data_IF_502532343016
#
_entry.id   IF_502532343016
#
_cell.length_a   1.000
_cell.length_b   1.000
_cell.length_c   1.000
_cell.angle_alpha   90.00
_cell.angle_beta   90.00
_cell.angle_gamma   90.00
#
_symmetry.space_group_name_H-M   'P 1'
#
loop_
_entity.id
_entity.type
_entity.pdbx_description
1 polymer ?
#
# COMPACT_ATOMS: atom_id res chain seq x y z
N UNK A 1 20.30 6.92 -12.34
CA UNK A 1 21.78 6.65 -11.44
C UNK A 1 22.06 8.39 -11.61
N UNK A 2 21.81 8.99 -9.80
CA UNK A 2 22.53 10.22 -10.07
C UNK A 2 23.36 10.18 -9.26
N UNK A 3 24.48 11.25 -10.46
CA UNK A 3 26.60 11.04 -9.89
C UNK A 3 26.16 11.62 -8.48
N UNK A 4 27.04 11.13 -7.92
CA UNK A 4 27.82 11.66 -6.83
C UNK A 4 27.57 13.44 -6.24
N UNK A 5 28.18 13.98 -7.38
CA UNK A 5 28.99 15.48 -7.81
C UNK A 5 26.89 16.56 -7.70
N UNK A 6 26.10 16.12 -7.62
CA UNK A 6 24.36 16.02 -7.82
C UNK A 6 24.21 16.68 -6.36
N UNK A 7 24.65 14.71 -5.64
CA UNK A 7 23.91 14.96 -3.91
C UNK A 7 24.60 15.90 -3.51
N UNK A 8 25.55 16.78 -3.44
CA UNK A 8 26.45 17.48 -2.50
C UNK A 8 25.67 19.37 -2.70
N UNK A 9 25.12 19.48 -4.07
CA UNK A 9 24.74 20.46 -4.47
C UNK A 9 23.10 20.54 -4.44
N UNK A 10 22.43 19.48 -4.32
CA UNK A 10 21.39 19.21 -3.61
C UNK A 10 21.26 19.99 -2.12
N UNK A 11 21.98 19.44 -1.43
CA UNK A 11 22.26 19.65 -0.17
C UNK A 11 22.28 21.54 0.16
N UNK A 12 23.47 22.07 -0.41
CA UNK A 12 23.66 23.73 -0.32
C UNK A 12 21.90 23.93 -0.73
N UNK A 13 21.57 23.65 -1.98
CA UNK A 13 20.09 24.37 -2.49
C UNK A 13 18.98 24.12 -1.07
N UNK A 14 18.77 23.13 -0.74
CA UNK A 14 18.02 22.59 0.77
C UNK A 14 18.08 23.85 1.71
N UNK A 15 19.85 24.05 1.86
CA UNK A 15 19.94 24.96 3.12
C UNK A 15 19.58 25.95 2.52
N UNK A 16 20.04 27.03 1.60
CA UNK A 16 19.57 28.02 1.15
C UNK A 16 17.94 28.42 1.30
N UNK A 17 17.09 27.50 0.57
CA UNK A 17 15.46 27.21 1.16
C UNK A 17 15.38 27.49 2.26
N UNK A 18 15.82 26.25 3.16
CA UNK A 18 15.52 26.46 5.02
C UNK A 18 15.88 27.71 5.40
N UNK A 19 16.88 28.33 5.13
CA UNK A 19 17.39 29.82 5.31
C UNK A 19 16.51 30.85 4.99
N UNK A 20 15.42 30.86 4.38
CA UNK A 20 14.76 31.76 3.31
C UNK A 20 13.07 31.48 4.27
N UNK A 21 13.57 30.48 4.13
CA UNK A 21 11.64 29.88 4.67
C UNK A 21 11.42 29.96 5.99
N UNK A 22 12.72 29.97 7.00
CA UNK A 22 12.90 30.15 8.41
C UNK A 22 12.45 31.95 8.73
N UNK A 23 13.23 32.39 7.79
CA UNK A 23 13.04 33.83 7.51
C UNK A 23 11.61 34.39 7.23
N UNK A 24 11.41 33.77 6.29
CA UNK A 24 9.61 34.30 6.06
C UNK A 24 8.45 33.81 7.23
N UNK A 25 9.47 33.69 8.41
CA UNK A 25 8.59 33.09 10.26
C UNK A 25 7.68 31.74 9.83
N UNK A 26 8.42 30.71 8.79
CA UNK A 26 8.11 29.25 8.74
C UNK A 26 8.72 28.55 10.26
N UNK A 27 8.19 27.07 9.95
CA UNK A 27 8.98 26.93 11.15
C UNK A 27 9.52 25.24 10.75
N UNK A 28 10.24 24.67 11.36
CA UNK A 28 11.11 23.40 10.74
C UNK A 28 10.25 22.38 11.84
N UNK A 29 10.03 21.30 11.38
CA UNK A 29 9.90 19.97 11.86
C UNK A 29 9.94 18.93 11.34
N UNK A 30 10.94 18.60 10.36
CA UNK A 30 11.76 17.39 10.12
C UNK A 30 12.16 17.69 8.36
N UNK A 31 13.10 16.80 8.07
CA UNK A 31 14.06 16.65 6.50
C UNK A 31 13.07 17.54 5.87
N UNK A 32 13.29 18.49 5.29
CA UNK A 32 12.94 19.84 4.16
C UNK A 32 11.27 19.71 4.64
N UNK A 33 10.57 19.68 5.68
CA UNK A 33 9.18 19.90 5.83
C UNK A 33 9.29 21.09 7.04
N UNK A 34 8.22 22.16 6.56
CA UNK A 34 8.06 23.48 7.00
C UNK A 34 6.21 23.68 7.38
N UNK A 35 6.37 24.45 8.32
CA UNK A 35 4.73 24.53 8.78
C UNK A 35 4.53 26.12 8.82
N UNK A 36 3.51 26.65 8.43
CA UNK A 36 2.98 28.04 8.85
C UNK A 36 2.51 27.91 10.76
N UNK A 37 2.87 28.60 11.82
CA UNK A 37 2.22 28.51 12.85
C UNK A 37 1.09 29.28 13.13
N UNK A 38 0.65 30.36 11.52
CA UNK A 38 -0.23 31.33 11.90
C UNK A 38 -1.38 30.18 11.23
N UNK A 39 -1.17 29.11 10.41
CA UNK A 39 -2.60 28.64 10.12
C UNK A 39 -3.03 27.56 11.06
N UNK A 40 -2.56 27.40 12.15
CA UNK A 40 -3.24 26.62 13.18
C UNK A 40 -4.32 26.42 13.62
N UNK A 41 -5.39 25.36 13.60
CA UNK A 41 -6.61 25.35 13.78
C UNK A 41 -6.95 23.49 14.85
N UNK A 42 -7.71 24.17 15.80
CA UNK A 42 -7.93 23.04 16.90
C UNK A 42 -9.07 22.06 16.49
N UNK A 43 -8.37 21.05 16.37
CA UNK A 43 -9.19 19.89 15.54
C UNK A 43 -8.88 18.55 17.04
N UNK A 44 -9.85 17.76 17.18
CA UNK A 44 -9.81 16.67 18.11
C UNK A 44 -8.80 16.58 19.56
N UNK A 45 -8.91 17.98 20.26
CA UNK A 45 -7.71 18.37 20.92
C UNK A 45 -6.23 18.16 20.68
N UNK A 46 -6.09 18.84 19.20
CA UNK A 46 -5.22 18.40 18.95
C UNK A 46 -4.75 19.98 18.04
N UNK A 47 -3.61 20.51 17.89
CA UNK A 47 -3.27 21.74 17.02
C UNK A 47 -2.94 21.25 15.61
N UNK A 48 -3.69 21.02 14.14
CA UNK A 48 -3.30 21.10 12.75
C UNK A 48 -3.08 22.51 12.41
N UNK A 49 -1.45 22.47 11.74
CA UNK A 49 -1.12 23.39 11.21
C UNK A 49 -0.86 23.04 9.92
N UNK A 50 -1.15 24.30 8.56
CA UNK A 50 -0.82 23.95 7.23
C UNK A 50 0.57 23.69 6.90
N UNK A 51 1.02 22.47 6.45
CA UNK A 51 2.60 22.30 6.41
C UNK A 51 2.89 22.32 4.65
N UNK A 52 4.39 22.17 4.34
CA UNK A 52 4.56 21.92 2.90
C UNK A 52 5.96 20.98 2.97
N UNK A 53 6.31 19.71 2.64
CA UNK A 53 7.20 19.32 2.05
C UNK A 53 7.78 19.76 0.78
N UNK A 54 9.40 20.36 0.84
CA UNK A 54 9.88 20.17 -0.47
C UNK A 54 10.24 19.24 -1.00
N UNK A 55 10.62 19.43 -2.36
CA UNK A 55 11.65 18.13 -3.04
C UNK A 55 11.66 18.50 -3.66
N UNK A 56 13.53 18.45 -4.15
CA UNK A 56 14.48 18.57 -5.17
C UNK A 56 15.11 17.95 -6.05
N UNK A 57 14.46 18.07 -7.62
CA UNK A 57 15.08 16.96 -8.47
C UNK A 57 15.64 17.30 -9.40
N UNK A 58 16.66 16.82 -10.07
CA UNK A 58 17.14 17.00 -11.35
C UNK A 58 16.69 16.68 -12.90
N UNK A 59 15.78 17.62 -13.87
CA UNK A 59 15.77 16.85 -14.92
C UNK A 59 15.67 17.31 -15.90
N UNK A 60 16.27 16.68 -17.08
CA UNK A 60 17.12 17.08 -18.31
C UNK A 60 17.81 18.64 -17.88
N UNK A 61 18.89 18.37 -17.09
CA UNK A 61 20.08 19.28 -16.32
C UNK A 61 19.19 20.59 -15.59
N UNK A 62 17.69 20.77 -15.25
CA UNK A 62 17.18 21.48 -14.73
C UNK A 62 17.08 21.11 -13.04
N UNK A 63 16.81 22.11 -12.11
CA UNK A 63 16.40 21.80 -11.34
C UNK A 63 15.20 22.33 -10.95
N UNK A 64 13.97 20.95 -10.48
CA UNK A 64 12.87 20.66 -10.56
C UNK A 64 12.46 21.16 -8.91
N UNK A 65 11.60 21.79 -8.41
CA UNK A 65 11.24 22.30 -6.69
C UNK A 65 9.89 21.47 -7.21
N UNK A 66 9.41 20.43 -6.12
CA UNK A 66 8.55 20.17 -5.94
C UNK A 66 7.89 20.02 -4.38
N UNK A 67 6.33 21.20 -4.99
CA UNK A 67 6.04 21.44 -3.38
C UNK A 67 4.87 20.23 -3.17
N UNK A 68 5.15 20.33 -1.79
CA UNK A 68 3.87 18.66 -1.47
C UNK A 68 3.33 19.25 0.12
N UNK A 69 2.42 19.73 -0.16
CA UNK A 69 1.25 19.81 0.58
C UNK A 69 0.95 19.04 1.75
N UNK A 70 1.41 19.06 3.02
CA UNK A 70 0.48 18.31 4.38
C UNK A 70 0.66 18.93 5.71
N UNK A 71 0.69 18.61 6.70
CA UNK A 71 -0.04 19.27 7.72
C UNK A 71 0.75 19.02 8.89
N UNK A 72 1.25 19.56 9.72
CA UNK A 72 1.90 19.31 11.48
C UNK A 72 0.42 19.21 12.06
N UNK A 73 1.05 18.06 12.96
CA UNK A 73 -0.24 17.97 14.34
C UNK A 73 0.98 18.22 15.96
N UNK A 74 0.16 18.85 16.44
CA UNK A 74 0.84 18.91 17.82
C UNK A 74 -0.61 18.96 19.06
N UNK A 75 0.05 18.59 20.05
CA UNK A 75 -1.00 18.34 21.47
C UNK A 75 -1.34 19.84 21.94
N UNK A 76 -2.39 20.02 22.58
CA UNK A 76 -3.13 21.49 23.06
C UNK A 76 -1.89 22.30 23.77
N UNK A 77 -1.03 21.38 24.46
CA UNK A 77 0.17 21.67 25.51
C UNK A 77 1.63 22.12 24.27
N UNK A 78 1.01 21.77 23.18
CA UNK A 78 2.64 22.19 21.73
C UNK A 78 3.20 21.03 21.89
N UNK A 79 3.33 20.03 22.69
CA UNK A 79 3.76 18.76 22.66
C UNK A 79 3.91 17.77 21.33
N UNK A 80 4.74 17.10 20.99
CA UNK A 80 4.84 16.17 19.64
C UNK A 80 3.77 14.97 20.20
N UNK A 81 3.28 14.55 19.50
CA UNK A 81 2.41 13.10 19.88
C UNK A 81 3.21 11.87 19.61
N UNK A 82 2.75 10.81 19.86
CA UNK A 82 3.41 9.20 19.55
C UNK A 82 3.64 9.17 18.07
N UNK A 83 4.31 8.75 17.63
CA UNK A 83 4.47 8.61 15.80
C UNK A 83 3.43 7.72 15.41
N UNK A 84 2.83 6.71 15.89
CA UNK A 84 1.66 6.02 15.60
C UNK A 84 0.48 7.22 15.31
N UNK A 85 0.26 7.84 16.48
CA UNK A 85 -0.71 8.70 16.71
C UNK A 85 -0.89 10.02 15.39
N UNK A 86 0.45 10.65 15.24
CA UNK A 86 0.91 11.52 14.73
C UNK A 86 0.81 11.19 13.45
N UNK A 87 0.55 10.06 12.83
CA UNK A 87 0.60 9.15 11.23
C UNK A 87 -0.64 9.15 10.94
N UNK A 88 -1.61 8.32 12.10
CA UNK A 88 -2.89 8.69 11.93
C UNK A 88 -3.70 9.93 11.72
N UNK A 89 -3.44 10.80 12.89
CA UNK A 89 -3.70 12.45 12.74
C UNK A 89 -3.79 13.04 11.12
N UNK A 90 -1.92 12.58 10.84
CA UNK A 90 -1.93 13.31 9.01
C UNK A 90 -2.82 12.79 8.15
N UNK A 91 -2.52 11.40 8.25
CA UNK A 91 -3.48 10.75 7.53
C UNK A 91 -4.79 11.05 7.16
N UNK A 92 -5.72 11.29 8.60
CA UNK A 92 -6.93 11.78 8.27
C UNK A 92 -7.29 13.04 7.91
N UNK A 93 -6.54 13.62 7.70
CA UNK A 93 -6.19 15.20 7.46
C UNK A 93 -6.07 15.37 6.10
N UNK A 94 -5.33 14.30 5.47
CA UNK A 94 -4.89 14.62 4.06
C UNK A 94 -5.44 13.74 3.04
N UNK A 95 -6.81 12.72 3.36
CA UNK A 95 -7.09 11.83 3.06
C UNK A 95 -9.00 12.47 2.47
N UNK A 96 -8.81 13.73 2.91
CA UNK A 96 -10.05 14.28 2.59
C UNK A 96 -9.88 15.40 1.62
N UNK A 97 -8.71 15.55 1.28
CA UNK A 97 -7.86 16.46 0.02
C UNK A 97 -7.97 15.76 -1.38
N UNK A 98 -9.08 15.83 -1.49
CA UNK A 98 -9.64 15.60 -3.27
C UNK A 98 -8.27 16.48 -3.96
N UNK A 99 -8.51 15.85 -5.25
CA UNK A 99 -7.45 17.08 -6.35
C UNK A 99 -7.90 18.53 -6.74
N UNK A 100 -9.28 18.79 -6.40
CA UNK A 100 -9.69 20.62 -5.94
C UNK A 100 -8.84 20.85 -4.71
N UNK A 101 -8.93 20.30 -3.85
CA UNK A 101 -8.68 21.26 -2.67
C UNK A 101 -7.19 20.99 -2.55
N UNK A 102 -6.57 19.47 -2.91
CA UNK A 102 -5.15 19.89 -3.17
C UNK A 102 -4.33 20.93 -4.16
N UNK A 103 -4.84 21.23 -5.05
CA UNK A 103 -4.47 22.14 -6.07
C UNK A 103 -4.72 23.73 -5.20
N UNK A 104 -6.00 24.33 -4.27
CA UNK A 104 -6.04 25.07 -3.84
C UNK A 104 -5.02 24.94 -2.66
N UNK A 105 -4.56 24.33 -2.16
CA UNK A 105 -3.72 24.05 -0.83
C UNK A 105 -2.16 24.69 -1.81
N UNK A 106 -1.78 23.87 -3.00
CA UNK A 106 -0.44 24.18 -3.99
C UNK A 106 -0.79 26.19 -3.92
N UNK A 107 -1.41 26.60 -4.24
CA UNK A 107 -2.11 27.77 -4.52
C UNK A 107 -1.71 28.64 -3.23
N UNK A 108 -2.00 28.27 -2.49
CA UNK A 108 -1.71 29.05 -1.34
C UNK A 108 -0.20 28.84 -0.52
N UNK A 109 0.34 28.06 -1.03
CA UNK A 109 1.63 27.94 -0.83
C UNK A 109 2.72 28.55 -2.40
N UNK A 110 2.33 28.59 -3.20
CA UNK A 110 2.98 29.36 -4.27
C UNK A 110 2.88 30.89 -4.11
N UNK A 111 1.47 31.42 -3.85
CA UNK A 111 1.05 32.74 -3.03
C UNK A 111 1.96 33.11 -1.99
N UNK A 112 1.91 32.24 -0.85
CA UNK A 112 3.00 32.33 0.30
C UNK A 112 4.82 32.44 -0.11
N UNK A 113 4.80 31.71 -0.93
CA UNK A 113 6.80 31.62 -0.92
C UNK A 113 6.90 32.57 -2.14
N UNK A 114 6.08 33.16 -3.14
CA UNK A 114 6.19 33.72 -3.92
C UNK A 114 6.30 35.43 -3.93
N UNK A 115 7.12 36.41 -4.12
CA UNK A 115 7.36 37.48 -4.68
C UNK A 115 7.47 38.25 -5.90
N UNK A 116 6.63 38.96 -6.73
CA UNK A 116 6.23 39.45 -8.00
C UNK A 116 6.63 37.85 -8.82
N UNK A 117 5.93 37.14 -8.50
CA UNK A 117 5.75 35.73 -9.44
C UNK A 117 6.42 34.92 -9.48
N UNK A 118 7.76 35.29 -8.95
CA UNK A 118 9.17 34.56 -9.16
C UNK A 118 8.81 33.61 -7.22
N UNK A 119 9.39 32.38 -7.16
CA UNK A 119 9.85 31.80 -6.19
C UNK A 119 11.33 32.47 -6.18
N UNK A 120 12.10 33.23 -5.04
CA UNK A 120 13.47 33.41 -5.12
C UNK A 120 13.92 32.83 -3.87
N UNK A 121 14.92 32.47 -3.40
CA UNK A 121 15.87 31.92 -2.29
C UNK A 121 17.36 32.36 -2.20
N UNK A 122 17.52 33.10 -1.25
CA UNK A 122 18.62 33.92 -1.46
C UNK A 122 19.79 33.68 -0.20
N UNK A 123 21.06 33.52 -0.62
CA UNK A 123 22.08 33.42 0.83
C UNK A 123 23.16 33.77 -0.20
N UNK A 124 23.73 34.95 0.73
CA UNK A 124 25.01 35.79 0.18
C UNK A 124 24.93 36.17 -1.00
N UNK A 125 25.61 35.62 -2.18
CA UNK A 125 25.59 36.10 -3.47
C UNK A 125 24.80 34.70 -4.63
N UNK A 126 24.30 33.67 -3.82
CA UNK A 126 23.89 32.56 -4.45
C UNK A 126 22.19 32.90 -4.54
N UNK A 127 21.95 32.85 -5.45
CA UNK A 127 19.95 32.85 -5.63
C UNK A 127 19.40 31.66 -6.71
N UNK A 128 18.76 31.03 -6.15
CA UNK A 128 17.77 30.16 -6.81
C UNK A 128 16.44 30.56 -6.71
N UNK A 129 16.24 30.82 -8.34
CA UNK A 129 14.99 31.23 -8.95
C UNK A 129 14.17 30.36 -9.04
N UNK A 130 13.07 29.96 -9.16
CA UNK A 130 12.11 28.93 -9.54
C UNK A 130 10.78 29.98 -9.99
N UNK A 131 10.52 29.04 -11.23
CA UNK A 131 8.69 29.93 -12.06
C UNK A 131 8.21 29.85 -11.03
N UNK A 132 6.94 29.97 -10.92
CA UNK A 132 5.57 29.69 -10.54
C UNK A 132 4.67 29.03 -11.33
N UNK A 133 5.13 29.26 -12.85
CA UNK A 133 4.41 28.32 -13.55
C UNK A 133 4.11 26.68 -13.08
N UNK A 134 3.18 26.47 -13.21
CA UNK A 134 3.00 25.09 -12.54
C UNK A 134 3.23 24.09 -13.47
N UNK A 135 3.63 22.83 -13.51
CA UNK A 135 3.68 21.84 -14.67
C UNK A 135 2.35 21.91 -14.05
N UNK A 136 1.47 21.76 -14.55
CA UNK A 136 -0.12 21.40 -14.30
C UNK A 136 -0.23 20.29 -15.69
N UNK A 137 -0.31 18.87 -14.76
CA UNK A 137 -0.91 17.81 -15.65
C UNK A 137 -2.29 17.46 -15.65
N UNK A 138 -3.33 18.70 -16.39
CA UNK A 138 -4.48 18.43 -16.30
C UNK A 138 -5.14 17.02 -16.90
N UNK A 139 -4.46 16.06 -16.70
CA UNK A 139 -4.70 14.50 -17.65
C UNK A 139 -4.98 14.71 -18.72
N UNK A 140 -5.30 15.58 -19.82
CA UNK A 140 -5.19 16.05 -21.06
C UNK A 140 -4.23 16.73 -21.73
N UNK A 141 -3.12 16.83 -21.14
CA UNK A 141 -2.03 16.24 -22.57
C UNK A 141 -1.44 14.92 -22.29
N UNK A 142 -1.16 15.12 -23.97
CA UNK A 142 -0.73 13.32 -24.77
C UNK A 142 0.45 13.01 -23.92
N UNK A 143 -0.15 11.42 -23.28
CA UNK A 143 1.06 11.39 -22.58
C UNK A 143 2.23 10.62 -23.17
N UNK A 144 2.43 11.51 -24.22
CA UNK A 144 4.03 10.66 -25.17
C UNK A 144 5.26 11.08 -24.35
N UNK A 145 5.46 11.74 -23.12
CA UNK A 145 6.90 12.43 -22.75
C UNK A 145 6.57 12.49 -21.14
N UNK A 146 5.96 11.54 -20.52
CA UNK A 146 6.02 10.95 -18.98
C UNK A 146 6.22 9.76 -19.25
N UNK A 147 7.37 9.47 -18.48
CA UNK A 147 7.27 7.84 -18.21
C UNK A 147 6.12 6.98 -18.28
N UNK A 148 5.61 6.44 -19.29
CA UNK A 148 4.58 5.67 -19.65
C UNK A 148 5.35 4.19 -19.76
N UNK A 149 5.91 3.93 -18.69
CA UNK A 149 6.36 2.69 -18.05
C UNK A 149 5.13 1.44 -18.51
N UNK A 150 5.06 0.99 -19.57
CA UNK A 150 4.40 -0.09 -19.69
C UNK A 150 4.00 -0.89 -18.32
N UNK A 151 2.44 -1.13 -18.24
CA UNK A 151 2.06 -1.63 -16.74
C UNK A 151 2.87 -2.93 -16.89
N UNK A 152 3.59 -3.45 -15.63
CA UNK A 152 4.17 -4.43 -15.82
C UNK A 152 3.46 -5.98 -15.94
N UNK A 153 3.58 -6.40 -17.10
CA UNK A 153 2.97 -8.11 -17.66
C UNK A 153 3.75 -8.60 -16.77
N UNK A 154 2.66 -9.97 -16.04
CA UNK A 154 3.50 -11.41 -15.44
C UNK A 154 2.94 -11.94 -16.62
N UNK A 155 4.07 -12.80 -16.51
CA UNK A 155 3.76 -14.28 -17.55
C UNK A 155 3.60 -15.17 -16.99
N UNK A 156 2.97 -16.31 -17.49
CA UNK A 156 2.04 -17.10 -16.58
C UNK A 156 2.28 -18.71 -17.56
N UNK A 157 3.38 -18.52 -18.23
CA UNK A 157 4.19 -19.48 -19.10
C UNK A 157 5.58 -19.18 -19.35
N UNK A 158 6.52 -20.30 -19.06
CA UNK A 158 7.93 -19.41 -19.11
C UNK A 158 8.72 -20.08 -20.62
N UNK A 159 7.57 -20.60 -21.78
CA UNK A 159 8.05 -21.07 -22.82
C UNK A 159 6.92 -20.24 -23.86
N UNK A 160 6.14 -19.67 -23.55
CA UNK A 160 4.88 -19.36 -23.85
C UNK A 160 4.69 -17.53 -23.90
N UNK A 161 5.83 -16.50 -24.53
CA UNK A 161 5.69 -15.69 -23.84
C UNK A 161 4.96 -14.48 -24.63
N UNK A 162 3.16 -15.31 -24.62
CA UNK A 162 2.10 -14.67 -25.40
C UNK A 162 1.27 -14.84 -23.79
N UNK A 163 1.43 -15.49 -22.72
CA UNK A 163 0.98 -16.22 -22.02
C UNK A 163 1.25 -14.45 -20.51
N UNK A 164 1.20 -13.44 -21.46
CA UNK A 164 1.06 -12.27 -20.51
C UNK A 164 -0.12 -11.62 -19.76
N UNK A 165 -0.55 -11.45 -18.60
CA UNK A 165 -1.01 -10.09 -18.04
C UNK A 165 -0.98 -9.01 -17.24
N UNK A 166 -1.53 -8.23 -17.29
CA UNK A 166 -1.23 -6.91 -16.62
C UNK A 166 -1.99 -7.06 -14.72
N UNK A 167 -2.94 -7.78 -15.41
CA UNK A 167 -3.93 -8.36 -13.57
C UNK A 167 -3.35 -9.77 -13.53
N UNK A 168 -3.25 -9.91 -12.64
CA UNK A 168 -3.02 -11.18 -11.72
C UNK A 168 -4.01 -12.03 -11.79
N UNK A 169 -5.16 -11.49 -10.98
CA UNK A 169 -6.65 -12.70 -11.47
C UNK A 169 -6.92 -12.74 -12.67
N UNK A 170 -6.75 -11.76 -13.77
CA UNK A 170 -7.25 -12.16 -14.93
C UNK A 170 -6.21 -13.41 -15.36
N UNK A 171 -4.78 -13.34 -15.56
CA UNK A 171 -4.02 -13.94 -15.73
C UNK A 171 -3.84 -15.48 -15.61
N UNK A 172 -4.78 -15.43 -13.99
CA UNK A 172 -4.45 -16.58 -13.30
C UNK A 172 -5.78 -17.72 -14.07
N UNK A 173 -6.82 -16.59 -14.11
CA UNK A 173 -8.35 -17.21 -15.11
C UNK A 173 -7.81 -17.68 -16.34
N UNK A 174 -7.13 -16.78 -16.73
CA UNK A 174 -7.17 -17.44 -18.30
C UNK A 174 -6.18 -18.31 -18.66
N UNK A 175 -5.10 -18.30 -17.72
CA UNK A 175 -3.31 -19.09 -18.37
C UNK A 175 -3.00 -20.15 -17.53
N UNK A 176 -3.82 -20.00 -15.54
CA UNK A 176 -3.47 -21.19 -14.67
C UNK A 176 -2.36 -20.28 -14.08
N UNK A 177 -1.88 -21.08 -13.22
CA UNK A 177 -0.70 -20.55 -12.33
C UNK A 177 0.52 -20.84 -13.59
N UNK A 178 2.00 -20.39 -12.95
CA UNK A 178 3.10 -20.48 -14.23
C UNK A 178 3.69 -21.67 -13.64
N UNK A 179 3.46 -22.42 -12.35
CA UNK A 179 3.85 -23.78 -12.46
C UNK A 179 2.42 -24.25 -12.54
N UNK A 180 2.29 -25.39 -13.58
CA UNK A 180 1.23 -25.80 -13.66
C UNK A 180 1.04 -27.56 -13.07
N UNK A 181 0.18 -27.64 -11.86
CA UNK A 181 0.03 -29.64 -11.52
C UNK A 181 -0.98 -30.24 -12.21
N UNK A 182 -1.00 -30.02 -13.42
CA UNK A 182 -1.77 -30.51 -14.77
C UNK A 182 -2.10 -32.11 -14.26
N UNK A 183 -3.28 -32.71 -14.02
CA UNK A 183 -3.72 -33.44 -13.51
C UNK A 183 -3.78 -34.42 -12.26
N UNK A 184 -3.46 -33.79 -11.33
CA UNK A 184 -2.83 -33.38 -9.67
C UNK A 184 -4.33 -32.99 -9.12
N UNK A 185 -4.56 -33.44 -7.99
CA UNK A 185 -5.39 -33.04 -7.16
C UNK A 185 -4.93 -32.83 -5.11
N UNK A 186 -4.98 -31.87 -5.17
CA UNK A 186 -4.58 -31.61 -3.99
C UNK A 186 -5.68 -31.84 -2.81
N UNK A 187 -5.05 -32.41 -2.31
CA UNK A 187 -5.94 -32.98 -1.27
C UNK A 187 -5.23 -32.47 0.60
N UNK A 188 -6.81 -32.09 0.73
CA UNK A 188 -6.62 -31.29 2.65
C UNK A 188 -7.01 -32.30 3.39
N UNK A 189 -5.85 -31.89 4.41
CA UNK A 189 -6.22 -32.20 5.62
C UNK A 189 -6.83 -31.08 6.60
N UNK A 190 -8.02 -30.74 7.25
CA UNK A 190 -8.74 -30.42 8.24
C UNK A 190 -8.30 -30.56 10.01
N UNK A 191 -7.72 -29.88 10.31
CA UNK A 191 -7.89 -29.60 11.92
C UNK A 191 -8.58 -28.49 12.12
N UNK A 192 -9.71 -28.79 13.19
CA UNK A 192 -9.87 -27.27 13.78
C UNK A 192 -11.13 -27.39 14.86
N UNK A 193 -11.59 -26.43 15.62
CA UNK A 193 -12.60 -26.83 16.80
C UNK A 193 -14.09 -27.76 16.21
N UNK A 194 -14.03 -28.90 16.62
CA UNK A 194 -15.29 -29.77 15.92
C UNK A 194 -16.74 -28.94 15.81
N UNK A 195 -16.96 -27.78 17.14
CA UNK A 195 -17.70 -26.66 17.23
C UNK A 195 -18.06 -25.93 16.08
N UNK A 196 -17.21 -25.80 15.25
CA UNK A 196 -16.96 -24.62 14.07
C UNK A 196 -16.76 -25.80 12.31
N UNK A 197 -16.77 -27.25 12.55
CA UNK A 197 -16.97 -27.82 11.90
C UNK A 197 -17.37 -27.68 10.55
N UNK A 198 -18.20 -27.63 10.64
CA UNK A 198 -19.56 -27.34 9.53
C UNK A 198 -19.59 -26.51 9.21
N UNK A 199 -19.78 -25.13 9.62
CA UNK A 199 -19.29 -23.81 8.98
C UNK A 199 -17.80 -23.84 7.83
N UNK A 200 -16.68 -24.20 8.54
CA UNK A 200 -15.13 -24.28 8.12
C UNK A 200 -15.58 -25.42 6.74
N UNK A 201 -16.03 -26.54 6.28
CA UNK A 201 -16.40 -27.26 5.35
C UNK A 201 -17.20 -26.78 4.39
N UNK A 202 -18.09 -25.80 4.86
CA UNK A 202 -19.15 -25.16 3.98
C UNK A 202 -18.20 -24.55 3.57
N UNK A 203 -17.58 -23.24 3.96
CA UNK A 203 -16.56 -22.27 3.27
C UNK A 203 -15.74 -22.89 2.43
N UNK A 204 -14.81 -23.65 2.58
CA UNK A 204 -13.99 -24.67 1.82
C UNK A 204 -14.44 -25.26 0.62
N UNK A 205 -15.50 -25.79 0.68
CA UNK A 205 -16.55 -26.22 -0.29
C UNK A 205 -17.13 -25.12 -1.54
N UNK A 206 -17.13 -23.83 -0.94
CA UNK A 206 -17.58 -22.70 -1.58
C UNK A 206 -16.11 -22.28 -2.64
N UNK A 207 -14.89 -22.98 -1.98
CA UNK A 207 -13.79 -22.79 -3.12
C UNK A 207 -14.14 -23.43 -4.68
N UNK A 208 -14.80 -24.75 -4.44
CA UNK A 208 -14.75 -25.11 -5.97
C UNK A 208 -15.89 -25.16 -6.49
N UNK A 209 -17.00 -23.63 -6.16
CA UNK A 209 -17.91 -23.44 -6.88
C UNK A 209 -17.58 -21.74 -7.60
N UNK A 210 -18.36 -21.58 -8.65
CA UNK A 210 -18.46 -20.24 -9.44
C UNK A 210 -19.14 -19.22 -8.13
N UNK A 211 -18.07 -18.04 -8.28
CA UNK A 211 -19.00 -16.85 -7.45
C UNK A 211 -18.68 -15.80 -9.15
N UNK A 212 -20.11 -15.37 -9.23
CA UNK A 212 -20.45 -14.26 -10.04
C UNK A 212 -20.18 -13.26 -9.26
N UNK A 213 -19.76 -12.02 -9.27
CA UNK A 213 -19.45 -10.56 -8.87
C UNK A 213 -20.61 -9.35 -9.66
N UNK A 214 -21.41 -8.80 -8.44
CA UNK A 214 -22.45 -8.20 -8.81
C UNK A 214 -22.05 -6.70 -8.88
N UNK A 215 -20.46 -6.51 -8.36
CA UNK A 215 -20.13 -4.80 -8.54
C UNK A 215 -19.57 -4.81 -10.39
N UNK A 216 -20.42 -4.20 -10.81
CA UNK A 216 -20.37 -3.86 -12.47
C UNK A 216 -19.30 -3.03 -12.72
N UNK A 217 -19.14 -1.97 -11.37
CA UNK A 217 -17.76 -1.11 -11.89
C UNK A 217 -16.12 -2.03 -11.61
N UNK A 218 -16.20 -3.07 -10.85
CA UNK A 218 -15.03 -3.70 -10.43
C UNK A 218 -14.62 -4.68 -11.47
N UNK A 219 -16.09 -5.55 -12.38
CA UNK A 219 -15.67 -6.54 -13.51
C UNK A 219 -14.01 -6.32 -14.43
N UNK A 220 -13.20 -5.02 -14.19
CA UNK A 220 -12.21 -5.00 -15.19
C UNK A 220 -10.96 -5.15 -13.58
N UNK A 221 -10.99 -4.95 -13.06
CA UNK A 221 -10.34 -5.46 -11.18
C UNK A 221 -10.33 -6.91 -10.80
N UNK A 222 -11.65 -6.93 -10.65
CA UNK A 222 -12.06 -8.37 -9.87
C UNK A 222 -12.48 -9.25 -10.63
N UNK A 223 -11.81 -10.41 -11.56
CA UNK A 223 -12.69 -11.08 -12.56
C UNK A 223 -13.62 -12.11 -11.53
N UNK A 224 -14.57 -12.54 -11.62
CA UNK A 224 -15.29 -13.69 -11.94
C UNK A 224 -14.71 -15.03 -11.24
N UNK A 225 -14.97 -15.60 -10.42
CA UNK A 225 -14.12 -16.59 -9.62
C UNK A 225 -14.88 -18.08 -10.22
N UNK A 226 -13.83 -18.21 -11.11
CA UNK A 226 -14.70 -19.61 -11.64
C UNK A 226 -14.38 -21.61 -11.26
N UNK A 227 -14.12 -21.25 -9.84
CA UNK A 227 -13.94 -22.53 -9.05
C UNK A 227 -12.02 -22.72 -9.31
N UNK A 228 -12.08 -23.38 -8.30
CA UNK A 228 -10.78 -23.73 -7.97
C UNK A 228 -9.89 -24.87 -9.22
N UNK A 229 -10.63 -25.56 -9.71
CA UNK A 229 -10.05 -26.72 -10.52
C UNK A 229 -9.80 -25.56 -11.68
N UNK A 230 -10.68 -24.67 -12.35
CA UNK A 230 -10.58 -24.01 -13.54
C UNK A 230 -9.59 -22.92 -13.33
N UNK A 231 -9.67 -22.25 -12.12
CA UNK A 231 -8.42 -21.40 -11.86
C UNK A 231 -7.16 -22.05 -11.66
N UNK A 232 -6.77 -22.95 -10.61
CA UNK A 232 -5.79 -23.52 -10.68
C UNK A 232 -5.06 -24.70 -11.34
N UNK A 233 -6.18 -25.22 -12.49
CA UNK A 233 -5.89 -26.17 -13.08
C UNK A 233 -5.39 -27.86 -12.81
N UNK A 234 -6.09 -27.84 -11.16
CA UNK A 234 -5.82 -28.89 -10.52
C UNK A 234 -7.24 -28.92 -9.39
N UNK A 235 -7.46 -30.48 -9.04
CA UNK A 235 -8.46 -30.54 -8.30
C UNK A 235 -8.43 -30.50 -6.66
N UNK A 236 -9.10 -29.65 -6.01
CA UNK A 236 -9.67 -29.50 -4.95
C UNK A 236 -9.96 -30.61 -4.24
N UNK A 237 -9.87 -31.46 -3.22
CA UNK A 237 -10.74 -32.51 -2.65
C UNK A 237 -10.16 -31.98 -1.34
N UNK A 238 -11.48 -32.14 -0.73
CA UNK A 238 -11.52 -31.26 0.43
C UNK A 238 -12.11 -32.46 1.65
N UNK A 239 -12.19 -32.57 2.85
CA UNK A 239 -12.63 -34.00 3.63
C UNK A 239 -14.13 -33.35 3.92
N UNK A 240 -15.09 -33.95 4.45
CA UNK A 240 -16.72 -34.45 4.30
C UNK A 240 -15.94 -34.54 6.29
N UNK A 241 -17.25 -34.96 7.02
CA UNK A 241 -17.22 -34.88 8.13
C UNK A 241 -16.98 -36.23 8.81
N UNK A 242 -17.19 -37.14 7.93
CA UNK A 242 -17.34 -38.74 7.26
C UNK A 242 -15.76 -39.06 7.71
N UNK A 243 -15.17 -38.65 6.92
CA UNK A 243 -13.80 -38.89 6.74
C UNK A 243 -12.36 -38.59 7.72
N UNK A 244 -12.81 -39.41 8.69
CA UNK A 244 -11.82 -40.10 9.96
C UNK A 244 -10.21 -39.95 9.75
N UNK A 245 -9.72 -39.84 8.32
CA UNK A 245 -8.05 -39.77 8.19
C UNK A 245 -7.85 -38.51 7.79
N UNK A 246 -8.96 -37.46 7.54
CA UNK A 246 -8.35 -35.99 6.67
C UNK A 246 -8.80 -34.57 7.82
N UNK A 247 -9.70 -35.43 8.59
CA UNK A 247 -10.68 -34.31 9.36
C UNK A 247 -10.25 -34.78 10.79
N UNK A 248 -9.98 -34.11 11.78
CA UNK A 248 -9.41 -34.16 12.84
C UNK A 248 -9.92 -32.97 13.56
N UNK A 249 -10.72 -32.89 14.81
CA UNK A 249 -11.78 -31.93 15.70
C UNK A 249 -10.95 -32.46 17.14
N UNK A 250 -10.68 -31.14 17.49
CA UNK A 250 -10.43 -30.45 18.76
C UNK A 250 -11.61 -30.00 20.13
N UNK A 251 -11.77 -30.22 20.86
CA UNK A 251 -12.91 -29.39 21.90
C UNK A 251 -12.37 -27.62 21.69
N UNK A 252 -13.06 -26.92 21.44
CA UNK A 252 -13.26 -25.42 21.67
C UNK A 252 -12.54 -24.90 22.71
N UNK A 253 -13.47 -25.63 24.03
CA UNK A 253 -13.62 -25.25 25.16
C UNK A 253 -12.42 -25.94 26.07
N UNK A 254 -11.72 -26.90 25.57
CA UNK A 254 -10.55 -27.62 26.02
C UNK A 254 -9.55 -26.89 25.80
N UNK A 255 -9.57 -26.90 24.60
CA UNK A 255 -8.21 -25.50 23.61
C UNK A 255 -8.54 -24.60 24.40
N UNK A 256 -9.69 -23.45 25.29
CA UNK A 256 -9.20 -21.99 25.60
C UNK A 256 -8.70 -22.63 27.24
N UNK A 257 -8.51 -24.08 27.89
CA UNK A 257 -8.65 -23.54 29.26
C UNK A 257 -7.00 -24.18 29.15
N UNK A 258 -6.81 -24.90 27.83
CA UNK A 258 -5.18 -25.69 27.90
C UNK A 258 -4.19 -24.62 28.18
N UNK A 259 -3.29 -24.71 28.84
CA UNK A 259 -2.06 -24.07 28.46
C UNK A 259 -1.00 -24.27 27.22
N UNK A 260 -0.45 -23.39 26.78
CA UNK A 260 0.24 -23.70 25.54
C UNK A 260 1.13 -25.18 25.13
N UNK A 261 2.08 -25.28 26.32
CA UNK A 261 2.48 -26.75 26.21
C UNK A 261 1.50 -27.72 25.78
N UNK A 262 0.30 -27.81 26.74
CA UNK A 262 -0.72 -28.94 26.41
C UNK A 262 -1.11 -28.74 25.64
N UNK A 263 -1.46 -27.77 25.18
CA UNK A 263 -2.52 -27.17 23.56
C UNK A 263 -1.29 -27.89 22.47
N UNK A 264 0.29 -27.41 22.08
CA UNK A 264 1.01 -28.11 21.52
C UNK A 264 0.95 -29.84 21.05
N UNK A 265 0.65 -30.77 22.83
CA UNK A 265 0.26 -31.83 22.22
C UNK A 265 -0.11 -32.44 21.67
N UNK A 266 -1.51 -31.70 21.81
CA UNK A 266 -2.94 -32.22 20.82
C UNK A 266 -2.09 -31.99 19.23
N UNK A 267 -1.74 -30.99 18.95
CA UNK A 267 -1.03 -30.75 17.71
C UNK A 267 -0.21 -31.84 17.46
N UNK A 268 0.34 -31.72 18.06
CA UNK A 268 1.75 -32.88 18.04
C UNK A 268 1.42 -34.03 17.66
N UNK A 269 0.30 -34.71 18.43
CA UNK A 269 -0.37 -36.08 18.18
C UNK A 269 -1.02 -36.16 16.80
N UNK A 270 -1.86 -35.08 16.50
CA UNK A 270 -2.32 -35.18 15.01
C UNK A 270 -0.91 -35.42 14.25
N UNK A 271 -0.38 -34.33 14.34
CA UNK A 271 0.34 -34.31 13.14
C UNK A 271 1.83 -35.67 12.78
N UNK A 272 1.81 -36.22 13.91
CA UNK A 272 2.59 -37.57 13.63
C UNK A 272 1.30 -38.75 13.32
N UNK A 273 0.10 -38.54 13.01
CA UNK A 273 -0.74 -39.69 12.32
C UNK A 273 -1.08 -39.16 10.61
N UNK A 274 -0.46 -37.86 10.72
CA UNK A 274 -0.83 -37.51 9.15
C UNK A 274 0.82 -37.66 8.57
N UNK A 275 2.17 -37.49 9.26
CA UNK A 275 3.46 -37.60 8.41
C UNK A 275 3.73 -38.85 8.01
N UNK A 276 2.85 -39.46 7.72
CA UNK A 276 3.17 -41.08 6.54
C UNK A 276 2.01 -40.43 5.45
N UNK A 277 1.57 -39.96 5.14
CA UNK A 277 0.38 -39.43 4.12
C UNK A 277 0.31 -38.77 3.25
N UNK A 278 1.79 -38.11 2.89
CA UNK A 278 1.32 -37.12 1.45
C UNK A 278 0.41 -36.13 1.70
N UNK A 279 0.36 -35.18 2.97
CA UNK A 279 -0.99 -34.48 3.01
C UNK A 279 -0.29 -33.01 3.05
N UNK A 280 -1.22 -31.98 2.01
CA UNK A 280 -0.66 -30.86 2.40
C UNK A 280 -1.86 -29.97 3.36
N UNK A 281 -1.10 -29.43 4.48
CA UNK A 281 -1.43 -29.00 5.75
C UNK A 281 -1.84 -27.52 5.57
N UNK A 282 -3.24 -27.63 5.81
CA UNK A 282 -3.45 -25.76 6.40
C UNK A 282 -4.24 -25.91 7.35
N UNK A 283 -3.38 -24.85 8.80
CA UNK A 283 -4.02 -24.50 10.32
C UNK A 283 -4.57 -22.84 9.83
N UNK A 284 -5.78 -22.90 10.64
CA UNK A 284 -6.58 -21.90 10.90
C UNK A 284 -6.38 -21.55 11.82
#
# INVERSE_FOLDING_TARGET
MMKLEYSDVIGMFYEIIENNLLSMGLSSFGKNKYFDKNSGRLKNGCFVYDAIKIALSFVDSNVVMNLLPTVHVLKNDESQLERFAYQNSVNSEMSILYNKQMNDKIEIWIQKLSKKGKMIFELGNAVLEFNTQRIQFAGTGSINKCYQAKETELAFDYENGSRVAVNQLKGLINYGPLESYANRSVRLAVLSPRECAEDIWKHLNELNKHHATTLKQDKVFLPEYIGFQDVFRCGLNIPNGNDTKRFRGYSLNEALKANAEDFLMVFVDILMQWKGKNMNMMFW
#
